data_IF_340062016060
#
_entry.id   IF_340062016060
#
_cell.length_a   1.000
_cell.length_b   1.000
_cell.length_c   1.000
_cell.angle_alpha   90.00
_cell.angle_beta   90.00
_cell.angle_gamma   90.00
#
_symmetry.space_group_name_H-M   'P 1'
#
loop_
_entity.id
_entity.type
_entity.pdbx_description
1 polymer ?
#
# COMPACT_ATOMS: atom_id res chain seq x y z
N UNK A 1 -5.31 -5.12 13.96
CA UNK A 1 -3.89 -5.71 14.34
C UNK A 1 -3.16 -4.59 13.10
N UNK A 2 -1.87 -4.41 13.57
CA UNK A 2 -1.27 -3.80 12.53
C UNK A 2 0.09 -4.03 11.77
N UNK A 3 0.07 -4.16 10.70
CA UNK A 3 1.06 -4.63 9.68
C UNK A 3 2.37 -3.85 9.84
N UNK A 4 3.54 -4.52 9.80
CA UNK A 4 5.06 -3.88 10.25
C UNK A 4 5.37 -4.84 8.85
N UNK A 5 5.65 -4.01 8.28
CA UNK A 5 7.33 -4.71 6.60
C UNK A 5 8.21 -4.22 7.57
N UNK A 6 9.37 -5.04 7.54
CA UNK A 6 10.86 -4.91 8.29
C UNK A 6 11.34 -5.59 6.94
N UNK A 7 12.55 -4.54 6.48
CA UNK A 7 13.79 -4.95 5.53
C UNK A 7 15.10 -5.12 6.23
N UNK A 8 15.83 -5.77 5.66
CA UNK A 8 16.93 -6.94 6.31
C UNK A 8 17.44 -5.67 6.35
N UNK A 9 17.89 -4.20 6.25
CA UNK A 9 18.37 -3.37 6.66
C UNK A 9 18.00 -2.84 8.20
N UNK A 10 17.15 -3.01 8.45
CA UNK A 10 16.06 -2.54 9.94
C UNK A 10 15.17 -1.78 9.65
N UNK A 11 14.90 -1.93 8.53
CA UNK A 11 13.95 -0.51 8.16
C UNK A 11 12.97 -1.26 8.23
N UNK A 12 11.75 -0.74 9.39
CA UNK A 12 10.35 -1.27 9.73
C UNK A 12 9.70 0.26 9.43
N UNK A 13 8.53 -0.66 8.41
CA UNK A 13 7.65 -0.05 8.16
C UNK A 13 6.03 -0.38 8.17
N UNK A 14 5.56 0.84 9.33
CA UNK A 14 4.03 0.90 9.88
C UNK A 14 3.31 1.49 8.87
N UNK A 15 2.25 0.89 8.11
CA UNK A 15 1.27 1.28 7.60
C UNK A 15 0.08 2.09 7.64
N UNK A 16 0.05 1.76 8.63
CA UNK A 16 -1.16 3.08 9.80
C UNK A 16 -0.22 4.11 9.90
N UNK A 17 0.84 3.75 11.06
CA UNK A 17 1.68 5.12 11.61
C UNK A 17 1.53 5.97 10.05
N UNK A 18 2.59 5.28 9.71
CA UNK A 18 3.44 6.22 8.21
C UNK A 18 2.47 6.54 7.10
N UNK A 19 1.66 7.61 7.26
CA UNK A 19 0.33 7.37 6.38
C UNK A 19 0.81 8.17 4.99
N UNK A 20 2.07 9.24 5.00
CA UNK A 20 2.42 9.76 3.85
C UNK A 20 3.57 8.82 2.83
N UNK A 21 4.09 7.73 3.79
CA UNK A 21 4.63 6.66 2.62
C UNK A 21 3.36 5.81 1.92
N UNK A 22 2.16 5.76 2.29
CA UNK A 22 1.30 4.91 1.21
C UNK A 22 1.61 4.93 0.30
N UNK A 23 1.72 6.56 -0.76
CA UNK A 23 1.84 6.55 -1.70
C UNK A 23 3.28 6.05 -2.63
N UNK A 24 4.15 5.56 -1.73
CA UNK A 24 5.24 5.16 -2.47
C UNK A 24 5.20 3.58 -2.58
N UNK A 25 4.36 3.12 -2.02
CA UNK A 25 3.75 2.00 -1.70
C UNK A 25 2.68 1.68 -2.96
N UNK A 26 1.86 2.19 -2.77
CA UNK A 26 1.05 2.15 -4.20
C UNK A 26 1.66 2.24 -5.54
N UNK A 27 2.66 3.20 -5.30
CA UNK A 27 3.07 3.12 -6.60
C UNK A 27 3.87 2.19 -6.55
N UNK A 28 4.96 1.41 -5.72
CA UNK A 28 6.06 0.59 -6.07
C UNK A 28 5.01 -0.97 -6.35
N UNK A 29 3.80 -1.30 -5.83
CA UNK A 29 3.15 -2.15 -6.14
C UNK A 29 2.18 -1.84 -7.78
N UNK A 30 2.17 -0.89 -8.10
CA UNK A 30 1.63 -0.71 -9.19
C UNK A 30 3.41 -1.14 -10.60
N UNK A 31 4.39 -0.65 -9.98
CA UNK A 31 5.13 -1.18 -10.78
C UNK A 31 5.06 -2.69 -10.70
N UNK A 32 5.31 -2.99 -9.61
CA UNK A 32 5.64 -4.48 -9.08
C UNK A 32 4.58 -5.68 -9.98
N UNK A 33 3.51 -5.47 -9.84
CA UNK A 33 2.17 -5.62 -10.51
C UNK A 33 2.03 -6.11 -12.30
N UNK A 34 2.85 -4.66 -12.72
CA UNK A 34 2.48 -3.91 -14.15
C UNK A 34 1.29 -3.66 -13.86
N UNK A 35 0.48 -3.31 -12.68
CA UNK A 35 -1.10 -3.04 -12.66
C UNK A 35 -1.11 -1.54 -12.39
N UNK A 36 -2.40 -1.67 -13.53
CA UNK A 36 -2.92 0.18 -12.59
C UNK A 36 -3.23 0.00 -11.69
N UNK A 37 -3.76 1.52 -11.50
CA UNK A 37 -4.30 2.06 -10.13
C UNK A 37 -5.75 1.25 -9.99
N UNK A 38 -6.46 1.52 -11.19
CA UNK A 38 -7.71 0.06 -10.92
C UNK A 38 -7.83 -1.30 -10.54
N UNK A 39 -6.91 -1.61 -11.39
CA UNK A 39 -6.57 -2.80 -11.15
C UNK A 39 -6.56 -3.00 -9.11
N UNK A 40 -5.51 -2.55 -8.88
CA UNK A 40 -5.18 -2.21 -7.07
C UNK A 40 -6.43 -2.11 -6.41
N UNK A 41 -7.02 -0.86 -6.65
CA UNK A 41 -7.96 -0.24 -5.87
C UNK A 41 -8.95 -1.65 -6.12
N UNK A 42 -9.21 -2.72 -7.06
CA UNK A 42 -10.00 -3.88 -7.06
C UNK A 42 -9.22 -4.95 -5.72
N UNK A 43 -8.05 -4.98 -5.93
CA UNK A 43 -7.62 -6.25 -5.40
C UNK A 43 -7.66 -5.65 -3.51
N UNK A 44 -7.27 -4.29 -3.42
CA UNK A 44 -7.73 -3.75 -2.18
C UNK A 44 -9.34 -4.00 -1.69
N UNK A 45 -9.98 -3.83 -2.70
CA UNK A 45 -11.49 -3.46 -2.24
C UNK A 45 -11.96 -2.06 -1.49
N UNK A 46 -11.26 -0.95 -2.56
CA UNK A 46 -11.79 0.36 -2.73
C UNK A 46 -12.00 1.14 -3.41
N UNK A 47 -12.48 1.76 -3.52
CA UNK A 47 -13.02 2.72 -5.03
C UNK A 47 -11.99 3.20 -5.42
N UNK A 48 -11.80 3.30 -6.78
CA UNK A 48 -10.45 3.50 -7.18
C UNK A 48 -10.11 4.97 -7.09
N UNK A 49 -11.25 5.79 -6.91
CA UNK A 49 -11.17 7.05 -6.86
C UNK A 49 -10.42 7.51 -5.22
N UNK A 50 -10.37 6.53 -4.71
CA UNK A 50 -9.31 6.88 -3.52
C UNK A 50 -8.59 6.24 -3.19
N UNK A 51 -7.86 5.36 -4.00
CA UNK A 51 -6.61 4.80 -4.03
C UNK A 51 -5.85 6.10 -4.74
N UNK A 52 -6.58 6.44 -6.04
CA UNK A 52 -6.27 7.25 -6.70
C UNK A 52 -5.68 8.63 -6.07
N UNK A 53 -6.44 9.43 -5.22
CA UNK A 53 -6.69 9.91 -3.97
C UNK A 53 -5.28 9.94 -2.74
N UNK A 54 -4.50 8.49 -2.27
CA UNK A 54 -3.64 8.03 -2.14
C UNK A 54 -2.50 8.04 -2.57
N UNK A 55 -2.63 7.65 -4.12
CA UNK A 55 -1.70 7.84 -5.16
C UNK A 55 -1.02 9.11 -5.40
N UNK A 56 -1.96 9.74 -5.31
CA UNK A 56 -1.42 11.48 -5.58
C UNK A 56 -1.37 12.03 -4.05
N UNK A 57 -0.73 11.10 -3.00
CA UNK A 57 -0.98 11.69 -1.60
C UNK A 57 -1.70 12.87 -1.20
N UNK A 58 -2.69 13.20 -1.65
CA UNK A 58 -3.89 13.66 -1.22
C UNK A 58 -4.45 13.23 0.28
N UNK A 59 -4.39 12.16 0.32
CA UNK A 59 -5.52 11.19 1.51
C UNK A 59 -4.77 10.14 1.81
N UNK A 60 -5.00 9.69 2.59
CA UNK A 60 -4.27 8.10 3.70
C UNK A 60 -5.85 6.92 3.28
N UNK A 61 -5.35 5.82 3.04
CA UNK A 61 -6.02 4.59 3.56
C UNK A 61 -5.83 4.46 5.26
N UNK A 62 -7.70 4.11 5.87
CA UNK A 62 -7.79 3.99 7.23
C UNK A 62 -7.16 2.88 7.24
N UNK A 63 -6.53 2.49 8.67
CA UNK A 63 -5.61 1.72 9.36
C UNK A 63 -6.03 -0.27 8.71
N UNK A 64 -7.00 -0.35 8.28
CA UNK A 64 -7.66 -1.84 8.03
C UNK A 64 -7.12 -1.58 6.47
N UNK A 65 -7.29 -0.63 5.75
CA UNK A 65 -6.96 -1.07 4.28
C UNK A 65 -5.49 -0.61 4.14
N UNK A 66 -4.97 -0.19 5.10
CA UNK A 66 -3.68 0.30 5.15
C UNK A 66 -2.85 -0.87 5.78
N UNK A 67 -3.52 -1.83 6.28
CA UNK A 67 -3.01 -3.40 6.33
C UNK A 67 -3.48 -3.99 5.48
N UNK A 68 -4.44 -4.30 4.34
CA UNK A 68 -4.27 -4.97 3.71
C UNK A 68 -3.44 -4.68 2.65
N UNK A 69 -3.29 -2.96 2.12
CA UNK A 69 -2.07 -2.64 1.35
C UNK A 69 -0.65 -3.34 1.55
N UNK A 70 -0.31 -3.74 2.81
CA UNK A 70 0.72 -3.93 3.12
C UNK A 70 0.83 -5.63 3.31
N UNK A 71 -0.13 -5.87 3.75
CA UNK A 71 -0.35 -7.63 2.94
C UNK A 71 -0.05 -7.67 1.46
N UNK A 72 -0.63 -7.18 0.67
CA UNK A 72 -0.07 -6.95 -0.78
C UNK A 72 0.71 -6.94 -1.27
N UNK A 73 1.29 -5.87 -0.23
CA UNK A 73 3.12 -5.82 -0.80
C UNK A 73 3.81 -6.84 -0.87
N UNK A 74 3.97 -7.63 0.77
CA UNK A 74 4.19 -8.81 1.32
C UNK A 74 3.98 -10.18 0.07
N UNK A 75 3.01 -10.30 -0.68
CA UNK A 75 2.49 -10.79 -1.59
C UNK A 75 3.71 -10.61 -2.42
N UNK A 76 3.65 -9.51 -3.18
CA UNK A 76 4.53 -8.77 -4.14
C UNK A 76 5.87 -9.17 -4.28
N UNK A 77 6.51 -9.15 -2.88
CA UNK A 77 7.86 -9.30 -2.80
C UNK A 77 8.11 -10.10 -1.87
N UNK A 78 7.78 -10.70 -1.39
CA UNK A 78 8.50 -11.77 -0.23
C UNK A 78 8.55 -13.30 -0.99
N UNK A 79 9.21 -13.37 -1.90
CA UNK A 79 10.13 -14.28 -2.32
C UNK A 79 11.74 -13.93 -1.68
#
# INVERSE_FOLDING_TARGET
>A
MVCIVEFEEGIRFNFAQNKYLQKVWVEALKHCFNKDIAQLAYLLDIPQERLAKVHQGVSYLPDDKADELAKLFLIAFGD
#
